data_IF_651294706197
#
_entry.id   IF_651294706197
#
_cell.length_a   1.000
_cell.length_b   1.000
_cell.length_c   1.000
_cell.angle_alpha   90.00
_cell.angle_beta   90.00
_cell.angle_gamma   90.00
#
_symmetry.space_group_name_H-M   'P 1'
#
loop_
_entity.id
_entity.type
_entity.pdbx_description
1 polymer ?
#
# COMPACT_ATOMS: atom_id res chain seq x y z
N UNK A 1 -8.08 -25.24 -3.54
CA UNK A 1 -9.09 -24.96 -2.08
C UNK A 1 -7.89 -26.24 -0.94
N UNK A 2 -8.08 -26.15 -0.20
CA UNK A 2 -7.80 -26.80 1.49
C UNK A 2 -8.30 -28.51 1.12
N UNK A 3 -8.12 -28.99 1.47
CA UNK A 3 -9.43 -30.36 2.14
C UNK A 3 -9.52 -30.82 3.56
N UNK A 4 -10.09 -31.35 3.91
CA UNK A 4 -10.17 -31.12 5.26
C UNK A 4 -9.13 -31.53 6.39
N UNK A 5 -8.40 -32.81 5.43
CA UNK A 5 -7.36 -33.19 6.05
C UNK A 5 -5.64 -32.01 6.08
N UNK A 6 -6.03 -31.71 5.02
CA UNK A 6 -4.45 -30.18 5.33
C UNK A 6 -5.22 -28.81 5.76
N UNK A 7 -6.34 -29.09 6.49
CA UNK A 7 -7.52 -27.69 7.32
C UNK A 7 -6.51 -28.07 8.74
N UNK A 8 -6.60 -29.71 8.81
CA UNK A 8 -6.21 -29.80 10.37
C UNK A 8 -4.50 -30.01 10.57
N UNK A 9 -3.78 -30.56 9.66
CA UNK A 9 -2.74 -31.33 9.65
C UNK A 9 -1.60 -30.00 9.36
N UNK A 10 -2.12 -29.07 8.43
CA UNK A 10 -1.09 -27.99 8.08
C UNK A 10 0.02 -28.48 6.67
N UNK A 11 -0.23 -28.00 5.89
CA UNK A 11 1.34 -28.47 4.67
C UNK A 11 1.68 -27.19 4.30
N UNK A 12 2.61 -27.01 5.05
CA UNK A 12 3.27 -26.02 4.36
C UNK A 12 4.02 -25.51 3.08
N UNK A 13 4.65 -27.28 3.26
CA UNK A 13 5.19 -27.48 1.87
C UNK A 13 4.63 -27.46 0.84
N UNK A 14 3.56 -27.96 0.51
CA UNK A 14 2.60 -28.29 -0.59
C UNK A 14 2.22 -26.72 -0.54
N UNK A 15 1.92 -25.36 0.10
CA UNK A 15 1.22 -24.16 0.14
C UNK A 15 2.60 -23.82 -0.65
N UNK A 16 4.05 -24.06 0.14
CA UNK A 16 5.07 -23.09 -0.76
C UNK A 16 5.16 -23.65 -2.27
N UNK A 17 4.96 -25.14 -2.68
CA UNK A 17 5.34 -25.52 -4.12
C UNK A 17 4.02 -25.04 -5.02
N UNK A 18 2.90 -24.98 -4.40
CA UNK A 18 1.86 -24.59 -5.44
C UNK A 18 1.89 -22.66 -6.00
N UNK A 19 2.36 -22.42 -4.52
CA UNK A 19 2.45 -20.63 -4.99
C UNK A 19 3.97 -20.45 -5.82
N UNK A 20 5.02 -21.53 -5.23
CA UNK A 20 6.19 -21.66 -6.86
C UNK A 20 5.88 -21.72 -8.10
N UNK A 21 4.93 -22.96 -7.97
CA UNK A 21 4.62 -22.97 -9.48
C UNK A 21 3.79 -22.18 -9.70
N UNK A 22 3.11 -21.48 -9.18
CA UNK A 22 1.84 -20.38 -9.75
C UNK A 22 2.84 -19.10 -10.00
N UNK A 23 3.57 -19.08 -9.62
CA UNK A 23 4.44 -18.16 -9.20
C UNK A 23 5.62 -17.62 -10.54
N UNK A 24 6.01 -19.00 -11.04
CA UNK A 24 7.09 -19.06 -12.15
C UNK A 24 6.10 -18.98 -13.41
N UNK A 25 4.65 -19.70 -13.68
CA UNK A 25 3.61 -19.49 -14.83
C UNK A 25 3.31 -17.84 -15.22
N UNK A 26 3.32 -17.64 -13.87
CA UNK A 26 2.24 -15.64 -13.85
C UNK A 26 4.04 -14.35 -13.55
N UNK A 27 4.74 -15.47 -13.34
CA UNK A 27 6.05 -14.13 -13.33
C UNK A 27 5.15 -12.37 -12.30
N UNK A 28 5.25 -12.79 -11.43
CA UNK A 28 4.46 -11.56 -11.31
C UNK A 28 5.70 -11.02 -10.18
N UNK A 29 5.42 -9.45 -10.16
CA UNK A 29 6.45 -8.51 -9.50
C UNK A 29 6.79 -8.66 -8.09
N UNK A 30 5.75 -8.92 -6.98
CA UNK A 30 5.87 -9.35 -5.97
C UNK A 30 4.34 -10.55 -5.52
N UNK A 31 4.86 -11.07 -4.36
CA UNK A 31 3.69 -12.07 -3.60
C UNK A 31 3.35 -11.07 -2.97
N UNK A 32 2.17 -11.17 -2.10
CA UNK A 32 1.14 -10.88 -1.29
C UNK A 32 0.83 -11.74 -0.19
N UNK A 33 1.06 -12.87 0.40
CA UNK A 33 0.08 -13.77 1.21
C UNK A 33 -0.79 -12.99 2.26
N UNK A 34 -1.98 -13.45 2.28
CA UNK A 34 -3.08 -12.79 3.34
C UNK A 34 -3.74 -14.33 4.26
N UNK A 35 -3.57 -14.01 5.35
CA UNK A 35 -3.83 -15.44 6.55
C UNK A 35 -5.79 -15.14 6.17
N UNK A 36 -6.29 -16.49 6.43
CA UNK A 36 -7.65 -16.71 6.63
C UNK A 36 -8.00 -17.06 7.72
N UNK A 37 -8.95 -17.70 8.65
CA UNK A 37 -9.20 -18.06 9.65
C UNK A 37 -8.61 -19.28 10.21
N UNK A 38 -8.82 -20.13 9.67
CA UNK A 38 -8.04 -21.61 9.59
C UNK A 38 -6.60 -21.51 9.60
N UNK A 39 -5.41 -21.39 8.67
CA UNK A 39 -4.56 -20.95 9.02
C UNK A 39 -3.90 -20.33 9.86
N UNK A 40 -4.46 -19.20 10.35
CA UNK A 40 -3.96 -18.28 11.58
C UNK A 40 -4.92 -19.31 13.00
N UNK A 41 -5.82 -19.98 12.82
CA UNK A 41 -5.53 -20.80 14.02
C UNK A 41 -4.90 -21.77 14.24
N UNK A 42 -4.52 -22.77 12.83
CA UNK A 42 -3.36 -23.47 12.87
C UNK A 42 -2.06 -23.14 13.22
N UNK A 43 -1.87 -21.62 13.23
CA UNK A 43 -0.48 -21.17 13.90
C UNK A 43 0.68 -20.82 12.49
N UNK A 44 0.05 -20.78 11.47
CA UNK A 44 0.98 -20.54 10.17
C UNK A 44 1.96 -19.78 10.30
N UNK A 45 3.02 -20.21 10.02
CA UNK A 45 4.27 -19.24 9.83
C UNK A 45 4.21 -18.36 8.49
N UNK A 46 3.34 -17.57 8.15
CA UNK A 46 3.45 -16.85 7.06
C UNK A 46 4.75 -16.00 6.73
N UNK A 47 5.45 -15.27 7.34
CA UNK A 47 6.31 -14.65 7.12
C UNK A 47 7.83 -16.06 6.85
N UNK A 48 7.83 -17.20 7.66
CA UNK A 48 8.85 -18.59 7.01
C UNK A 48 8.52 -18.68 5.96
N UNK A 49 7.21 -19.03 5.93
CA UNK A 49 7.05 -19.49 4.01
C UNK A 49 7.15 -18.37 3.37
N UNK A 50 6.51 -17.24 3.02
CA UNK A 50 7.19 -16.18 2.65
C UNK A 50 8.86 -15.88 2.38
N UNK A 51 9.64 -16.04 2.65
CA UNK A 51 11.20 -16.46 2.89
C UNK A 51 11.19 -17.66 2.04
N UNK A 52 10.96 -18.64 2.05
CA UNK A 52 10.73 -19.62 1.56
C UNK A 52 10.30 -19.99 0.07
N UNK A 53 9.10 -18.83 -0.46
CA UNK A 53 9.00 -18.58 -1.60
C UNK A 53 10.07 -17.44 -2.71
N UNK A 54 10.25 -16.63 -1.51
CA UNK A 54 11.26 -15.54 -2.24
C UNK A 54 12.80 -15.88 -2.31
N UNK A 55 13.23 -17.31 -1.19
CA UNK A 55 14.55 -18.13 -1.80
C UNK A 55 14.28 -18.85 -3.06
N UNK A 56 13.25 -19.48 -2.97
CA UNK A 56 12.88 -20.64 -4.53
C UNK A 56 12.65 -19.89 -5.98
N UNK A 57 12.25 -18.79 -5.70
CA UNK A 57 11.46 -17.62 -6.92
C UNK A 57 12.44 -16.74 -7.49
N UNK A 58 13.29 -16.10 -5.97
CA UNK A 58 13.67 -14.75 -6.11
C UNK A 58 12.69 -13.66 -6.44
N UNK A 59 11.43 -13.96 -6.33
CA UNK A 59 10.15 -12.94 -6.81
C UNK A 59 10.13 -12.13 -5.05
N UNK A 60 10.27 -11.45 -4.63
CA UNK A 60 10.03 -10.56 -3.69
C UNK A 60 8.68 -10.57 -2.77
N UNK A 61 8.84 -11.73 -1.77
CA UNK A 61 7.14 -12.38 -1.16
C UNK A 61 7.54 -11.20 0.22
N UNK A 62 6.20 -11.33 0.92
CA UNK A 62 5.65 -10.51 2.15
C UNK A 62 4.13 -11.68 2.63
N UNK A 63 4.25 -12.10 3.63
CA UNK A 63 2.84 -12.71 4.74
C UNK A 63 2.43 -11.75 5.03
N UNK A 64 1.11 -11.58 5.31
CA UNK A 64 0.23 -10.52 6.08
C UNK A 64 -0.92 -11.09 7.42
N UNK A 65 -0.05 -10.47 8.71
CA UNK A 65 -1.40 -11.38 9.42
C UNK A 65 -2.36 -11.13 9.54
N UNK A 66 -3.05 -11.81 8.96
CA UNK A 66 -4.75 -11.44 8.49
C UNK A 66 -5.66 -12.69 9.53
N UNK A 67 -6.66 -12.50 9.75
CA UNK A 67 -7.13 -13.48 10.22
C UNK A 67 -8.60 -13.62 9.46
N UNK A 68 -9.25 -12.97 8.78
CA UNK A 68 -10.79 -12.26 8.08
C UNK A 68 -11.38 -12.38 9.24
N UNK A 69 -11.21 -11.89 10.38
CA UNK A 69 -12.31 -11.73 11.59
C UNK A 69 -12.11 -9.57 12.21
N UNK A 70 -10.93 -9.65 11.17
CA UNK A 70 -10.38 -7.96 11.14
C UNK A 70 -11.41 -7.18 10.09
N UNK A 71 -11.81 -5.92 10.53
CA UNK A 71 -11.81 -5.18 9.33
C UNK A 71 -10.85 -5.24 7.80
N UNK A 72 -11.16 -5.00 6.77
CA UNK A 72 -10.47 -4.85 5.63
C UNK A 72 -9.42 -3.72 5.57
N UNK A 73 -9.76 -2.91 6.43
CA UNK A 73 -8.96 -1.83 6.57
C UNK A 73 -7.82 -1.91 6.76
N UNK A 74 -7.49 -2.80 8.04
CA UNK A 74 -6.05 -3.44 8.93
C UNK A 74 -5.61 -4.27 7.79
N UNK A 75 -5.85 -5.04 6.81
CA UNK A 75 -5.39 -6.06 6.01
C UNK A 75 -4.63 -5.13 4.56
N UNK A 76 -5.70 -4.23 4.37
CA UNK A 76 -5.20 -3.62 3.11
C UNK A 76 -3.73 -2.35 3.42
N UNK A 77 -4.50 -1.76 4.79
CA UNK A 77 -3.12 -0.64 5.54
C UNK A 77 -1.92 -1.62 5.94
N UNK A 78 -2.01 -2.77 6.37
CA UNK A 78 -0.74 -3.54 6.35
C UNK A 78 0.13 -3.68 5.22
N UNK A 79 -0.75 -4.51 3.94
CA UNK A 79 -0.22 -4.36 2.51
C UNK A 79 0.44 -3.01 2.14
N UNK A 80 -0.27 -1.90 2.27
CA UNK A 80 0.32 -0.82 1.74
C UNK A 80 1.59 -0.42 2.48
N UNK A 81 1.69 -0.62 3.77
CA UNK A 81 3.00 -1.09 4.66
C UNK A 81 3.94 -1.43 4.04
N UNK A 82 3.79 -2.90 3.70
CA UNK A 82 5.19 -3.82 3.22
C UNK A 82 5.20 -3.36 2.13
N UNK A 83 4.55 -2.41 1.32
CA UNK A 83 4.89 -1.96 0.09
C UNK A 83 5.79 -1.05 -0.08
N UNK A 84 5.60 -0.66 0.97
CA UNK A 84 6.38 1.00 1.45
C UNK A 84 8.09 0.32 1.62
N UNK A 85 7.88 -0.49 2.47
CA UNK A 85 9.28 -1.33 2.85
C UNK A 85 10.10 -1.84 2.32
N UNK A 86 9.52 -2.81 1.41
CA UNK A 86 10.03 -3.56 -0.09
C UNK A 86 10.46 -2.63 -0.93
N UNK A 87 9.00 -2.00 -1.61
CA UNK A 87 9.81 -1.07 -2.63
C UNK A 87 9.75 0.17 -2.73
N UNK A 88 9.92 0.86 -1.83
CA UNK A 88 10.40 2.47 -1.56
C UNK A 88 12.09 2.45 -1.28
N UNK A 89 12.63 2.89 -2.01
CA UNK A 89 14.64 2.66 -1.89
C UNK A 89 14.58 4.39 -1.15
N UNK A 90 15.46 3.68 0.18
CA UNK A 90 15.79 4.68 1.07
C UNK A 90 16.46 5.99 0.37
N UNK A 91 16.67 7.41 0.93
CA UNK A 91 17.42 8.08 0.21
C UNK A 91 16.93 8.96 -1.16
N UNK A 92 15.91 8.80 -1.28
CA UNK A 92 15.71 9.69 -2.25
C UNK A 92 15.19 10.94 -1.91
N UNK A 93 15.67 11.45 -2.15
CA UNK A 93 14.67 13.42 -2.04
C UNK A 93 14.64 13.94 -3.09
N UNK A 94 13.49 14.76 -3.20
CA UNK A 94 13.73 15.40 -4.38
C UNK A 94 14.67 16.82 -4.05
N UNK A 95 14.99 17.60 -5.12
CA UNK A 95 15.50 18.56 -5.37
C UNK A 95 14.41 19.44 -5.47
N UNK A 96 14.13 20.63 -4.38
CA UNK A 96 13.03 21.28 -4.47
C UNK A 96 12.21 22.14 -6.06
N UNK A 97 11.01 20.86 -6.61
CA UNK A 97 10.46 21.46 -7.38
C UNK A 97 9.64 22.77 -7.26
N UNK A 98 9.26 22.83 -8.27
CA UNK A 98 8.92 24.47 -8.71
C UNK A 98 6.94 24.04 -8.29
N UNK A 99 7.15 23.22 -8.38
CA UNK A 99 5.65 22.73 -7.70
C UNK A 99 5.62 21.57 -6.25
N UNK A 100 4.69 21.39 -5.41
CA UNK A 100 4.08 20.65 -4.36
C UNK A 100 3.69 19.66 -4.81
N UNK A 101 4.68 18.59 -4.41
CA UNK A 101 4.42 16.79 -4.49
C UNK A 101 3.86 15.92 -3.44
N UNK A 102 2.86 15.69 -4.04
CA UNK A 102 1.69 14.81 -3.14
C UNK A 102 1.74 13.19 -3.27
N UNK A 103 1.99 12.22 -2.36
CA UNK A 103 1.18 11.24 -2.53
C UNK A 103 -0.03 11.29 -1.98
N UNK A 104 -0.86 10.46 -3.05
CA UNK A 104 -2.47 10.11 -2.21
C UNK A 104 -2.69 8.74 -1.72
N UNK A 105 -2.90 8.82 -0.49
CA UNK A 105 -2.44 7.13 0.47
C UNK A 105 -3.93 6.86 0.44
N UNK A 106 -4.54 5.67 0.04
CA UNK A 106 -5.35 4.89 0.83
C UNK A 106 -7.07 4.99 -0.14
N UNK A 107 -6.63 5.24 -1.35
CA UNK A 107 -7.43 5.42 -2.35
C UNK A 107 -7.70 3.68 -2.79
N UNK A 108 -8.45 2.86 -2.22
CA UNK A 108 -9.11 1.52 -2.70
C UNK A 108 -10.21 1.31 -3.10
N UNK A 109 -10.72 0.40 -3.99
CA UNK A 109 -11.46 -0.05 -4.89
C UNK A 109 -12.75 0.12 -3.60
N UNK A 110 -13.15 -0.43 -2.59
CA UNK A 110 -13.77 -0.44 -1.66
C UNK A 110 -14.45 0.81 -0.82
N UNK A 111 -13.38 1.76 -0.68
CA UNK A 111 -13.83 3.20 -0.19
C UNK A 111 -14.38 4.37 -1.28
N UNK A 112 -13.76 4.22 -2.28
CA UNK A 112 -13.55 5.34 -4.02
C UNK A 112 -14.07 4.23 -4.75
N UNK A 113 -14.47 3.53 -5.22
CA UNK A 113 -15.36 2.81 -6.42
C UNK A 113 -13.99 2.58 -7.26
N UNK A 114 -14.34 2.35 -8.69
CA UNK A 114 -13.88 2.58 -10.14
C UNK A 114 -14.31 3.38 -10.97
N UNK A 115 -15.14 4.08 -10.47
CA UNK A 115 -15.70 5.03 -11.46
C UNK A 115 -15.44 6.92 -11.00
N UNK A 116 -13.91 6.49 -11.66
CA UNK A 116 -13.00 8.04 -11.69
C UNK A 116 -12.74 8.79 -10.81
N UNK A 117 -13.11 8.27 -9.34
CA UNK A 117 -12.74 9.18 -8.45
C UNK A 117 -11.20 9.37 -7.87
N UNK A 118 -10.45 8.16 -8.57
CA UNK A 118 -8.92 9.11 -8.85
C UNK A 118 -8.04 9.99 -9.62
N UNK A 119 -9.10 10.08 -10.56
CA UNK A 119 -8.67 11.31 -11.55
C UNK A 119 -9.39 12.70 -11.15
N UNK A 120 -10.36 12.52 -10.16
CA UNK A 120 -10.93 13.34 -9.22
C UNK A 120 -9.93 14.00 -8.50
N UNK A 121 -9.45 13.03 -8.06
CA UNK A 121 -8.34 13.69 -6.69
C UNK A 121 -7.11 14.14 -7.37
N UNK A 122 -6.87 13.76 -8.40
CA UNK A 122 -5.42 14.23 -8.93
C UNK A 122 -6.00 15.97 -9.45
N UNK A 123 -6.98 15.42 -10.15
CA UNK A 123 -7.53 17.02 -10.62
C UNK A 123 -7.60 18.08 -9.47
N UNK A 124 -7.63 17.97 -8.69
CA UNK A 124 -8.20 18.23 -7.10
C UNK A 124 -6.34 19.14 -6.94
N UNK A 125 -5.47 18.36 -7.06
CA UNK A 125 -3.94 18.71 -6.43
C UNK A 125 -3.87 19.32 -7.66
N UNK A 126 -3.56 19.17 -8.88
CA UNK A 126 -3.66 19.67 -10.39
C UNK A 126 -4.36 21.20 -9.89
N UNK A 127 -5.50 21.32 -9.68
CA UNK A 127 -6.09 22.57 -9.71
C UNK A 127 -5.82 23.64 -8.70
N UNK A 128 -4.78 23.37 -7.73
CA UNK A 128 -4.59 23.84 -6.75
C UNK A 128 -2.71 23.71 -6.99
N UNK A 129 -2.46 23.47 -8.35
CA UNK A 129 -0.99 23.78 -8.15
C UNK A 129 0.06 22.95 -7.56
N UNK A 130 -0.28 21.32 -7.37
CA UNK A 130 0.34 20.33 -6.92
C UNK A 130 0.53 19.21 -7.99
N UNK A 131 1.22 18.29 -7.54
CA UNK A 131 1.55 17.20 -8.47
C UNK A 131 1.53 16.00 -7.57
N UNK A 132 1.18 15.17 -8.36
CA UNK A 132 1.01 13.86 -7.76
C UNK A 132 1.69 13.07 -8.17
N UNK A 133 2.43 12.58 -6.89
CA UNK A 133 3.44 11.38 -7.21
C UNK A 133 3.18 10.08 -7.59
N UNK A 134 2.43 9.60 -6.83
CA UNK A 134 1.84 7.96 -6.96
C UNK A 134 0.08 8.37 -6.01
N UNK A 135 -1.15 7.83 -6.75
CA UNK A 135 -2.14 7.36 -5.87
C UNK A 135 -2.31 5.73 -5.92
N UNK A 136 -2.38 5.74 -4.64
CA UNK A 136 -1.92 4.42 -3.44
C UNK A 136 -3.32 3.43 -3.57
N UNK A 137 -3.11 2.18 -4.25
CA UNK A 137 -4.16 1.34 -4.33
C UNK A 137 -5.17 1.70 -5.66
N UNK A 138 -4.92 2.64 -5.99
CA UNK A 138 -5.46 2.65 -7.57
C UNK A 138 -4.82 3.31 -8.44
N UNK A 139 -5.12 2.96 -9.59
CA UNK A 139 -4.13 3.40 -10.54
C UNK A 139 -2.46 4.15 -10.33
N UNK A 140 -1.81 3.34 -9.47
CA UNK A 140 -0.32 3.25 -9.55
C UNK A 140 0.67 2.01 -9.95
N UNK A 141 1.41 2.08 -10.19
CA UNK A 141 2.17 0.98 -10.94
C UNK A 141 3.31 0.55 -10.04
N UNK A 142 4.26 -0.19 -9.41
CA UNK A 142 5.15 -0.11 -8.82
C UNK A 142 6.66 0.73 -8.93
N UNK A 143 6.17 1.00 -9.92
CA UNK A 143 7.42 2.47 -10.37
C UNK A 143 7.47 4.04 -9.49
N UNK A 144 5.86 3.77 -10.07
CA UNK A 144 5.45 5.29 -9.08
C UNK A 144 5.67 5.05 -7.83
N UNK A 145 5.08 3.96 -7.22
CA UNK A 145 5.41 4.10 -5.54
C UNK A 145 6.85 3.86 -5.41
N UNK A 146 7.55 3.44 -6.18
CA UNK A 146 9.41 3.99 -5.87
C UNK A 146 9.51 4.77 -5.68
N UNK A 147 9.06 5.76 -6.15
CA UNK A 147 8.83 7.32 -6.53
C UNK A 147 8.59 8.30 -4.67
N UNK A 148 7.81 7.47 -4.23
CA UNK A 148 6.90 8.02 -2.92
C UNK A 148 8.45 8.97 -1.98
N UNK A 149 9.38 8.76 -2.34
CA UNK A 149 10.02 9.64 -0.74
C UNK A 149 10.22 11.46 -1.78
N UNK A 150 9.65 11.27 -3.23
CA UNK A 150 9.81 12.22 -3.99
C UNK A 150 8.70 13.15 -3.29
N UNK A 151 7.84 13.05 -2.39
CA UNK A 151 6.76 13.55 -2.35
C UNK A 151 7.31 14.35 -1.05
N UNK A 152 6.51 16.18 -1.16
CA UNK A 152 6.64 16.80 0.01
C UNK A 152 5.40 16.67 1.30
N UNK A 153 4.59 15.81 0.47
CA UNK A 153 3.38 15.72 1.54
C UNK A 153 2.69 14.41 1.39
N UNK A 154 2.45 13.71 1.95
CA UNK A 154 1.48 12.49 1.65
C UNK A 154 0.03 13.15 2.43
N UNK A 155 -1.12 12.66 1.24
CA UNK A 155 -2.42 12.52 1.50
C UNK A 155 -2.97 11.53 1.89
N UNK A 156 -3.53 11.06 3.01
CA UNK A 156 -4.13 10.15 3.30
C UNK A 156 -5.70 10.32 3.16
N UNK A 157 -6.71 9.69 2.11
CA UNK A 157 -7.76 9.83 1.94
C UNK A 157 -8.66 8.88 3.03
N UNK A 158 -8.36 8.30 2.61
CA UNK A 158 -8.97 6.84 3.52
C UNK A 158 -8.17 6.12 5.10
N UNK A 159 -8.39 5.50 5.83
CA UNK A 159 -7.78 4.86 6.88
C UNK A 159 -6.97 4.13 6.55
N UNK A 160 -7.22 3.19 5.45
CA UNK A 160 -6.49 2.27 4.72
C UNK A 160 -4.56 2.79 4.50
N UNK A 161 -4.24 4.09 4.63
CA UNK A 161 -3.58 4.89 4.07
C UNK A 161 -2.86 5.21 5.09
N UNK A 162 -2.74 5.13 6.33
CA UNK A 162 -2.32 5.62 7.42
C UNK A 162 -0.85 4.73 8.03
N UNK A 163 -1.20 3.34 7.65
CA UNK A 163 0.36 2.57 7.93
C UNK A 163 1.26 2.98 6.65
N UNK A 164 0.47 3.02 5.82
CA UNK A 164 1.67 3.58 4.33
C UNK A 164 2.29 5.27 4.97
N UNK A 165 1.40 5.56 5.63
CA UNK A 165 1.98 7.32 5.61
C UNK A 165 2.52 7.16 6.69
N UNK A 166 2.38 6.70 7.86
CA UNK A 166 3.55 6.17 9.02
C UNK A 166 4.68 5.66 8.63
N UNK A 167 5.15 4.94 8.15
CA UNK A 167 6.14 4.46 7.69
C UNK A 167 7.27 5.37 6.39
N UNK A 168 6.05 5.83 5.80
CA UNK A 168 7.37 6.85 4.62
C UNK A 168 7.38 8.20 5.69
N UNK A 169 6.46 8.61 6.80
CA UNK A 169 7.13 9.63 7.33
C UNK A 169 8.35 8.98 8.09
N UNK A 170 8.45 7.96 8.20
CA UNK A 170 9.66 6.80 9.55
C UNK A 170 10.77 7.26 8.62
N UNK A 171 10.65 6.86 7.05
CA UNK A 171 11.68 6.67 6.12
C UNK A 171 12.14 7.98 5.63
N UNK A 172 11.20 8.72 5.15
CA UNK A 172 11.95 10.31 4.86
C UNK A 172 11.55 11.14 5.11
N UNK A 173 11.18 11.54 6.41
CA UNK A 173 10.39 12.55 6.93
C UNK A 173 9.01 12.71 6.69
N UNK A 174 8.64 12.96 5.31
CA UNK A 174 7.62 13.20 4.78
C UNK A 174 6.17 13.09 5.54
N UNK A 175 5.60 14.63 5.83
CA UNK A 175 4.44 14.71 6.52
C UNK A 175 3.17 14.10 6.39
N UNK A 176 2.52 14.03 6.87
CA UNK A 176 1.06 13.72 6.23
C UNK A 176 -0.28 14.68 6.64
N UNK A 177 -1.07 14.64 5.74
CA UNK A 177 -2.77 15.50 5.87
C UNK A 177 -3.73 14.18 5.84
N UNK A 178 -4.71 14.32 6.63
CA UNK A 178 -5.62 13.81 6.51
C UNK A 178 -6.95 14.77 5.60
N UNK A 179 -7.84 14.02 4.76
CA UNK A 179 -9.42 14.56 4.23
C UNK A 179 -9.30 14.04 2.93
N UNK A 180 -10.33 14.39 2.44
CA UNK A 180 -11.04 14.23 1.21
C UNK A 180 -11.86 15.23 0.36
N UNK A 181 -11.75 15.93 -0.56
CA UNK A 181 -11.60 17.20 -1.36
C UNK A 181 -12.91 16.44 -1.82
N UNK A 182 -14.23 17.24 -1.18
CA UNK A 182 -15.87 17.14 -1.01
C UNK A 182 -16.04 18.73 -0.82
N UNK A 183 -16.67 18.70 -2.13
CA UNK A 183 -17.36 20.44 -1.92
C UNK A 183 -16.19 21.09 -1.77
N UNK A 184 -16.85 22.56 -2.05
CA UNK A 184 -15.84 23.59 -2.58
C UNK A 184 -14.50 24.42 -1.25
N UNK A 185 -15.41 24.50 -0.24
CA UNK A 185 -15.19 25.22 1.33
C UNK A 185 -13.99 24.09 1.74
N UNK A 186 -14.47 22.41 1.73
CA UNK A 186 -13.58 21.81 2.71
C UNK A 186 -12.53 21.47 1.94
N UNK A 187 -12.77 21.67 0.37
CA UNK A 187 -11.14 21.40 -0.56
C UNK A 187 -10.56 21.95 -0.47
N UNK A 188 -11.10 23.53 -0.46
CA UNK A 188 -9.87 24.71 -0.22
C UNK A 188 -9.51 24.96 1.14
N UNK A 189 -10.14 24.18 2.07
CA UNK A 189 -8.95 24.54 3.16
C UNK A 189 -7.92 22.83 3.37
N UNK A 190 -8.61 21.91 2.62
CA UNK A 190 -7.39 20.71 2.39
C UNK A 190 -6.23 21.39 1.73
N UNK A 191 -6.70 21.94 0.71
CA UNK A 191 -5.60 22.42 -0.13
C UNK A 191 -4.48 23.19 1.06
N UNK A 192 -4.80 24.42 1.66
CA UNK A 192 -4.39 24.83 2.49
C UNK A 192 -3.54 24.30 4.17
N UNK A 193 -4.01 23.03 4.13
CA UNK A 193 -3.68 21.88 5.25
C UNK A 193 -2.40 21.44 4.27
N UNK A 194 -2.46 21.21 3.30
CA UNK A 194 -1.58 20.58 2.58
C UNK A 194 -0.20 21.49 2.25
N UNK A 195 -0.30 22.49 2.10
CA UNK A 195 0.74 23.57 1.83
C UNK A 195 1.45 23.92 2.98
N UNK A 196 0.53 23.58 4.58
CA UNK A 196 1.14 24.12 5.55
C UNK A 196 2.01 23.10 6.41
N UNK A 197 1.47 21.58 5.78
CA UNK A 197 2.45 20.80 6.18
C UNK A 197 3.75 21.06 5.72
N UNK A 198 3.86 21.12 4.27
CA UNK A 198 4.91 21.15 3.52
C UNK A 198 6.02 21.48 4.15
N UNK A 199 5.38 22.25 4.58
CA UNK A 199 6.78 23.55 5.44
C UNK A 199 7.16 23.20 7.02
N UNK A 200 6.94 22.10 7.32
CA UNK A 200 7.41 21.87 8.07
C UNK A 200 8.44 20.54 8.31
#
# INVERSE_FOLDING_TARGET
ALSELEAVMGDDEKLVRDIVDAALNLCPAFICMGGTPIPMMMGTDFKGIARMIENKTGIPTFGIATNGMHSYVRGAGEALRWIVKRFCPPGIKADRPAALKVNILGVTPLDFSLTGNTARLKDFLRSHGMETVGCWAMESGLDELRLAGLADVNLVVSAVGFPAAAELKKMYGTPWVVGTPVGRRTSGRLAECIRQAART
#
